data_IF_991284562496
#
_entry.id   IF_991284562496
#
_cell.length_a   1.000
_cell.length_b   1.000
_cell.length_c   1.000
_cell.angle_alpha   90.00
_cell.angle_beta   90.00
_cell.angle_gamma   90.00
#
_symmetry.space_group_name_H-M   'P 1'
#
loop_
_entity.id
_entity.type
_entity.pdbx_description
1 polymer ?
#
# COMPACT_ATOMS: atom_id res chain seq x y z
N UNK A 1 -42.90 -25.51 17.97
CA UNK A 1 -41.07 -25.49 17.54
C UNK A 1 -41.10 -25.62 16.29
N UNK A 2 -41.38 -24.93 15.25
CA UNK A 2 -40.19 -24.55 13.81
C UNK A 2 -40.24 -23.11 13.77
N UNK A 3 -40.44 -22.09 14.31
CA UNK A 3 -40.00 -21.16 13.35
C UNK A 3 -38.66 -20.25 14.67
N UNK A 4 -37.93 -21.44 15.37
CA UNK A 4 -36.51 -20.44 16.02
C UNK A 4 -35.49 -21.09 15.18
N UNK A 5 -35.67 -22.18 14.09
CA UNK A 5 -34.79 -22.82 12.87
C UNK A 5 -33.93 -21.75 12.21
N UNK A 6 -35.12 -20.88 11.55
CA UNK A 6 -35.12 -19.62 10.75
C UNK A 6 -34.48 -18.23 11.48
N UNK A 7 -34.21 -18.13 13.06
CA UNK A 7 -33.76 -17.10 12.96
C UNK A 7 -32.42 -17.30 13.75
N UNK A 8 -32.24 -18.45 13.53
CA UNK A 8 -30.26 -19.13 14.12
C UNK A 8 -29.29 -19.03 12.35
N UNK A 9 -30.34 -18.59 11.50
CA UNK A 9 -29.61 -18.46 9.83
C UNK A 9 -29.39 -17.18 9.55
N UNK A 10 -30.14 -16.04 10.24
CA UNK A 10 -29.51 -14.80 10.06
C UNK A 10 -28.66 -14.50 10.79
N UNK A 11 -28.80 -14.81 12.23
CA UNK A 11 -27.40 -13.62 12.93
C UNK A 11 -25.67 -13.81 12.31
N UNK A 12 -25.43 -15.28 11.63
CA UNK A 12 -24.57 -15.65 11.00
C UNK A 12 -24.03 -15.02 10.35
N UNK A 13 -24.54 -14.28 9.00
CA UNK A 13 -24.03 -13.51 7.89
C UNK A 13 -23.95 -12.29 8.84
N UNK A 14 -24.06 -11.68 9.55
CA UNK A 14 -23.63 -10.54 10.19
C UNK A 14 -22.22 -10.33 10.47
N UNK A 15 -21.69 -11.08 11.35
CA UNK A 15 -20.20 -11.87 11.79
C UNK A 15 -19.23 -11.62 10.81
N UNK A 16 -19.71 -11.00 9.32
CA UNK A 16 -18.40 -11.73 8.34
C UNK A 16 -18.17 -9.86 8.15
N UNK A 17 -18.31 -9.01 8.66
CA UNK A 17 -17.81 -7.35 8.93
C UNK A 17 -17.34 -6.95 9.55
N UNK A 18 -16.47 -8.22 10.29
CA UNK A 18 -15.95 -7.82 11.70
C UNK A 18 -14.41 -7.99 11.24
N UNK A 19 -13.70 -7.57 10.52
CA UNK A 19 -12.04 -8.03 10.05
C UNK A 19 -11.76 -6.60 8.95
N UNK A 20 -12.13 -5.32 9.01
CA UNK A 20 -11.84 -4.00 8.70
C UNK A 20 -10.84 -3.38 9.25
N UNK A 21 -9.40 -4.46 9.87
CA UNK A 21 -8.27 -3.52 10.31
C UNK A 21 -8.10 -2.76 9.31
N UNK A 22 -8.28 -1.67 8.42
CA UNK A 22 -7.44 -0.89 7.82
C UNK A 22 -6.60 -0.04 7.62
N UNK A 23 -5.55 -0.24 6.56
CA UNK A 23 -4.51 0.56 6.80
C UNK A 23 -4.59 1.72 7.13
N UNK A 24 -3.76 2.28 7.63
CA UNK A 24 -3.62 4.06 8.04
C UNK A 24 -4.22 4.82 7.11
N UNK A 25 -4.13 4.47 5.40
CA UNK A 25 -4.18 5.20 4.86
C UNK A 25 -5.08 4.74 3.40
N UNK A 26 -5.69 5.43 2.68
CA UNK A 26 -6.30 4.43 1.67
C UNK A 26 -5.84 3.34 0.53
N UNK A 27 -6.25 2.88 -0.14
CA UNK A 27 -5.63 1.54 -1.09
C UNK A 27 -4.62 2.15 -2.00
N UNK A 28 -5.38 3.60 -2.76
CA UNK A 28 -4.66 4.53 -3.48
C UNK A 28 -3.33 4.82 -3.04
N UNK A 29 -3.49 5.70 -1.75
CA UNK A 29 -2.17 6.31 -0.95
C UNK A 29 -0.98 4.99 -1.04
N UNK A 30 -1.69 4.05 -0.38
CA UNK A 30 -0.93 3.15 -0.83
C UNK A 30 -0.19 2.78 -2.02
N UNK A 31 -0.98 2.38 -2.64
CA UNK A 31 -0.29 1.90 -4.57
C UNK A 31 0.86 3.40 -4.28
N UNK A 32 0.50 4.27 -4.31
CA UNK A 32 1.37 5.87 -4.83
C UNK A 32 2.70 5.50 -4.29
N UNK A 33 2.62 5.39 -2.87
CA UNK A 33 3.90 4.91 -1.84
C UNK A 33 4.40 4.12 -2.60
N UNK A 34 3.85 2.70 -2.78
CA UNK A 34 4.83 2.00 -2.93
C UNK A 34 5.18 2.27 -4.41
N UNK A 35 4.67 2.53 -5.18
CA UNK A 35 4.88 2.59 -6.80
C UNK A 35 5.95 3.84 -6.57
N UNK A 36 6.24 4.98 -5.65
CA UNK A 36 7.40 6.09 -6.04
C UNK A 36 8.69 5.42 -5.44
N UNK A 37 8.48 4.49 -4.40
CA UNK A 37 9.79 3.94 -3.45
C UNK A 37 10.41 2.84 -4.71
N UNK A 38 9.67 1.78 -5.34
CA UNK A 38 10.13 1.60 -6.45
C UNK A 38 10.85 1.91 -7.45
N UNK A 39 9.93 3.61 -7.75
CA UNK A 39 10.21 3.89 -8.59
C UNK A 39 11.84 4.93 -8.60
N UNK A 40 11.73 5.21 -7.33
CA UNK A 40 13.28 5.85 -7.13
C UNK A 40 14.12 4.44 -6.44
N UNK A 41 13.65 3.38 -6.43
CA UNK A 41 14.55 2.29 -6.34
C UNK A 41 15.18 1.88 -7.99
N UNK A 42 14.68 1.95 -9.17
CA UNK A 42 15.29 2.54 -10.61
C UNK A 42 15.73 3.60 -10.80
N UNK A 43 15.31 4.65 -10.29
CA UNK A 43 16.49 6.17 -10.32
C UNK A 43 17.58 5.89 -10.06
N UNK A 44 17.71 5.18 -8.63
CA UNK A 44 18.95 5.34 -7.60
C UNK A 44 19.18 3.78 -7.52
N UNK A 45 19.68 3.09 -8.54
CA UNK A 45 20.39 1.66 -8.17
C UNK A 45 20.93 1.67 -6.93
N UNK A 46 21.84 2.18 -6.24
CA UNK A 46 22.69 2.28 -5.92
C UNK A 46 22.21 2.67 -4.57
N UNK A 47 20.77 3.07 -4.04
CA UNK A 47 20.09 2.83 -3.03
C UNK A 47 18.84 2.00 -2.82
N UNK A 48 18.81 1.23 -3.68
CA UNK A 48 17.26 0.50 -4.30
C UNK A 48 17.69 -0.52 -3.18
N UNK A 49 18.57 -0.95 -2.19
CA UNK A 49 18.19 -1.49 -1.00
C UNK A 49 17.75 -0.79 0.29
N UNK A 50 17.61 0.54 0.79
CA UNK A 50 17.24 1.21 0.98
C UNK A 50 15.83 1.78 0.91
N UNK A 51 15.62 2.02 -0.67
CA UNK A 51 14.08 2.14 -0.83
C UNK A 51 13.43 0.63 -0.16
N UNK A 52 13.48 -0.36 -0.51
CA UNK A 52 13.33 -1.65 -0.35
C UNK A 52 12.75 -1.88 1.29
N UNK A 53 14.35 -1.36 2.40
CA UNK A 53 13.80 -1.74 3.79
C UNK A 53 13.14 -0.62 3.46
N UNK A 54 13.00 0.75 3.42
CA UNK A 54 11.87 2.04 3.72
C UNK A 54 10.47 1.66 3.32
N UNK A 55 10.42 0.79 2.30
CA UNK A 55 9.17 0.33 2.11
C UNK A 55 8.82 -0.56 3.08
N UNK A 56 9.66 -1.69 3.88
CA UNK A 56 9.13 -2.56 4.63
C UNK A 56 9.05 -1.60 6.06
N UNK A 57 9.65 -0.97 6.21
CA UNK A 57 9.73 0.31 7.49
C UNK A 57 7.94 0.74 7.14
N UNK A 58 8.16 1.46 6.15
CA UNK A 58 6.35 1.91 6.39
C UNK A 58 4.94 0.88 6.38
N UNK A 59 5.27 -0.07 6.05
CA UNK A 59 4.38 -1.44 6.23
C UNK A 59 4.40 -2.11 7.54
N UNK A 60 5.87 -2.30 8.33
CA UNK A 60 5.95 -2.59 9.27
C UNK A 60 4.64 -3.40 10.39
N UNK A 61 3.61 -2.16 10.61
CA UNK A 61 2.98 -2.52 11.57
C UNK A 61 1.33 -3.10 11.02
N UNK A 62 1.21 -2.94 9.57
CA UNK A 62 0.58 -3.78 8.64
C UNK A 62 0.36 -4.95 8.52
N UNK A 63 -0.55 -5.68 9.29
CA UNK A 63 -0.97 -7.34 9.12
C UNK A 63 -0.35 -7.29 7.55
N UNK A 64 0.36 -8.94 7.22
CA UNK A 64 1.01 -9.30 5.59
C UNK A 64 -0.28 -9.54 4.74
N UNK A 65 -1.35 -9.93 5.75
CA UNK A 65 -2.47 -10.37 4.73
C UNK A 65 -3.25 -9.16 4.31
N UNK A 66 -3.40 -8.05 4.82
CA UNK A 66 -4.18 -6.82 4.29
C UNK A 66 -2.81 -5.93 4.04
N UNK A 67 -2.04 -5.73 3.50
CA UNK A 67 -1.08 -5.64 2.90
C UNK A 67 -1.43 -6.11 1.15
N UNK A 68 -1.35 -7.79 1.60
CA UNK A 68 -1.58 -8.88 0.25
C UNK A 68 -3.04 -8.72 -0.22
N UNK A 69 -4.46 -8.26 0.59
CA UNK A 69 -5.66 -8.07 0.31
C UNK A 69 -5.46 -6.30 -0.46
N UNK A 70 -5.00 -5.36 -0.06
CA UNK A 70 -4.95 -4.09 -0.78
C UNK A 70 -4.58 -4.34 -2.16
N UNK A 71 -3.16 -5.31 -2.03
CA UNK A 71 -2.53 -5.48 -3.19
C UNK A 71 -3.30 -5.71 -4.87
N UNK A 72 -4.39 -6.29 -4.23
CA UNK A 72 -5.64 -6.84 -4.98
C UNK A 72 -6.64 -5.83 -5.30
N UNK A 73 -6.57 -4.70 -4.53
CA UNK A 73 -7.32 -3.95 -5.36
C UNK A 73 -7.17 -3.04 -6.21
N UNK A 74 -8.50 -2.40 -7.47
CA UNK A 74 -8.02 -1.35 -8.17
C UNK A 74 -7.54 -0.32 -8.08
N UNK A 75 -7.92 0.68 -6.57
CA UNK A 75 -7.27 1.60 -6.13
C UNK A 75 -6.23 1.07 -5.82
N UNK A 76 -5.39 0.20 -5.50
CA UNK A 76 -3.97 0.34 -5.31
C UNK A 76 -3.34 -0.17 -6.63
N UNK A 77 -3.67 -0.81 -7.64
CA UNK A 77 -3.45 -0.62 -8.47
C UNK A 77 -3.41 0.78 -9.39
N UNK A 78 -3.94 1.66 -9.48
CA UNK A 78 -4.42 2.82 -9.75
C UNK A 78 -3.14 3.72 -9.44
N UNK A 79 -3.20 3.74 -8.17
CA UNK A 79 -2.13 4.47 -7.18
C UNK A 79 -1.11 4.06 -7.50
N UNK A 80 -0.59 2.54 -8.07
CA UNK A 80 0.49 2.12 -8.08
C UNK A 80 1.70 3.09 -9.46
N UNK A 81 0.13 2.44 -10.36
CA UNK A 81 0.62 2.91 -11.80
C UNK A 81 0.65 4.22 -11.95
N UNK A 82 0.31 4.95 -11.18
CA UNK A 82 0.57 6.26 -11.16
C UNK A 82 1.91 6.88 -10.78
N UNK A 83 2.59 6.21 -10.55
CA UNK A 83 3.87 6.68 -10.54
C UNK A 83 4.66 6.13 -11.16
N UNK A 84 4.52 5.43 -12.03
CA UNK A 84 4.98 5.02 -13.29
C UNK A 84 4.78 5.97 -14.59
N UNK A 85 3.54 6.53 -14.39
CA UNK A 85 3.58 7.80 -15.65
C UNK A 85 3.55 9.02 -15.28
N UNK A 86 3.71 9.32 -13.99
CA UNK A 86 3.94 10.81 -13.85
C UNK A 86 5.06 10.99 -13.53
N UNK A 87 5.69 10.19 -12.35
CA UNK A 87 7.14 10.33 -12.80
C UNK A 87 8.04 11.09 -13.20
N UNK A 88 8.05 9.90 -14.41
CA UNK A 88 9.26 10.11 -15.93
C UNK A 88 9.00 11.55 -15.93
N UNK A 89 7.67 11.86 -15.94
CA UNK A 89 7.18 13.31 -16.81
C UNK A 89 7.80 14.39 -16.11
N UNK A 90 8.66 14.42 -14.76
CA UNK A 90 9.35 15.42 -14.03
C UNK A 90 10.80 15.22 -14.26
N UNK A 91 11.29 16.73 -14.25
CA UNK A 91 12.86 16.71 -14.40
C UNK A 91 13.56 15.54 -13.78
N UNK A 92 14.49 15.21 -14.63
CA UNK A 92 15.20 13.65 -13.81
C UNK A 92 15.78 14.09 -12.81
N UNK A 93 16.91 15.22 -11.92
CA UNK A 93 17.41 16.03 -11.67
C UNK A 93 16.77 15.88 -10.46
N UNK A 94 15.25 16.70 -10.36
CA UNK A 94 14.58 16.83 -9.49
C UNK A 94 13.73 15.34 -8.78
N UNK A 95 13.13 14.80 -9.70
CA UNK A 95 13.15 13.16 -9.41
C UNK A 95 13.99 12.33 -8.27
N UNK A 96 15.50 12.24 -9.19
CA UNK A 96 16.42 11.67 -8.22
C UNK A 96 16.83 12.50 -6.85
N UNK A 97 16.30 14.05 -6.88
CA UNK A 97 16.87 14.73 -5.75
C UNK A 97 15.85 14.62 -4.55
N UNK A 98 14.61 14.43 -4.86
CA UNK A 98 13.21 14.06 -4.40
C UNK A 98 13.62 12.55 -3.73
N UNK A 99 13.96 11.67 -4.48
CA UNK A 99 14.24 9.77 -4.10
C UNK A 99 15.17 9.81 -3.09
N UNK A 100 16.19 10.81 -3.43
CA UNK A 100 17.63 10.92 -2.07
C UNK A 100 16.64 11.55 -0.87
N UNK A 101 16.28 12.86 -0.68
CA UNK A 101 15.34 13.27 0.35
C UNK A 101 14.70 12.19 0.84
N UNK A 102 14.04 11.29 0.40
CA UNK A 102 13.24 10.19 0.73
C UNK A 102 14.13 9.27 1.74
N UNK A 103 15.36 8.97 1.88
CA UNK A 103 15.99 8.35 2.74
C UNK A 103 16.75 8.90 3.48
N UNK A 104 16.36 10.32 4.08
CA UNK A 104 17.20 11.09 4.78
C UNK A 104 16.50 11.49 6.29
N UNK A 105 15.40 10.44 6.51
CA UNK A 105 14.76 11.16 7.59
C UNK A 105 14.81 9.86 8.73
N UNK A 106 15.83 9.12 8.31
CA UNK A 106 16.65 8.12 9.38
C UNK A 106 17.81 8.27 10.27
N UNK A 107 17.36 9.54 10.41
CA UNK A 107 18.42 10.24 11.47
C UNK A 107 17.94 10.44 12.84
#
# INVERSE_FOLDING_TARGET
>A
MRIYKFFYLLVAVLIAQVALAKMPFTNEVFGKMEGTLDYCARVDSTAADKYQQKKKDVFKSVPQNEVDEARRTEEYKAGYDWASEELPKMPKTEVSSACAASLEEQK
#
